data_IF_915048976820
#
_entry.id   IF_915048976820
#
_cell.length_a   1.000
_cell.length_b   1.000
_cell.length_c   1.000
_cell.angle_alpha   90.00
_cell.angle_beta   90.00
_cell.angle_gamma   90.00
#
_symmetry.space_group_name_H-M   'P 1'
#
loop_
_entity.id
_entity.type
_entity.pdbx_description
1 polymer ?
#
# COMPACT_ATOMS: atom_id res chain seq x y z
N UNK A 1 11.06 0.06 8.01
CA UNK A 1 9.63 0.32 8.21
C UNK A 1 8.66 0.91 7.51
N UNK A 2 9.65 2.34 7.29
CA UNK A 2 8.63 3.78 6.48
C UNK A 2 8.41 2.72 5.14
N UNK A 3 9.24 2.34 4.84
CA UNK A 3 9.24 2.20 3.06
C UNK A 3 8.49 0.86 3.16
N UNK A 4 7.92 0.27 3.86
CA UNK A 4 6.93 -0.70 3.46
C UNK A 4 5.45 -0.30 3.64
N UNK A 5 5.65 0.87 4.77
CA UNK A 5 4.25 2.06 4.60
C UNK A 5 3.60 3.21 3.27
N UNK A 6 4.77 2.97 2.71
CA UNK A 6 5.44 3.61 1.53
C UNK A 6 4.52 2.67 0.11
N UNK A 7 5.17 1.53 0.24
CA UNK A 7 5.19 0.89 -0.59
C UNK A 7 3.50 0.08 -1.06
N UNK A 8 2.61 -0.09 -0.31
CA UNK A 8 1.52 -0.65 -0.74
C UNK A 8 0.22 0.27 -1.24
N UNK A 9 0.56 1.70 -1.41
CA UNK A 9 -0.28 2.92 -1.97
C UNK A 9 0.06 2.29 -3.64
N UNK A 10 0.91 2.00 -4.47
CA UNK A 10 1.95 2.64 -5.35
C UNK A 10 1.69 1.40 -6.71
N UNK A 11 1.03 0.47 -6.26
CA UNK A 11 0.16 -0.63 -7.63
C UNK A 11 -0.67 -0.08 -8.49
N UNK A 12 -0.19 1.08 -9.05
CA UNK A 12 -0.90 1.82 -10.19
C UNK A 12 0.20 2.59 -11.49
N UNK A 13 1.32 2.30 -12.29
CA UNK A 13 2.30 2.44 -12.92
C UNK A 13 2.27 1.58 -13.86
N UNK A 14 1.41 0.66 -14.60
CA UNK A 14 1.94 -0.15 -15.94
C UNK A 14 1.58 0.68 -17.26
N UNK A 15 2.48 0.61 -17.82
CA UNK A 15 2.81 0.61 -19.35
C UNK A 15 2.67 2.38 -20.13
N UNK A 16 3.56 2.86 -20.63
CA UNK A 16 4.01 3.07 -21.20
C UNK A 16 5.18 3.18 -22.66
N UNK A 17 4.84 2.60 -23.63
CA UNK A 17 5.70 2.23 -24.86
C UNK A 17 6.93 3.66 -24.87
N UNK A 18 8.05 2.87 -25.36
CA UNK A 18 9.13 3.80 -25.94
C UNK A 18 8.88 4.41 -27.71
N UNK A 19 9.40 5.65 -27.72
CA UNK A 19 9.67 6.72 -29.10
C UNK A 19 10.60 7.36 -29.05
N UNK A 20 11.70 7.52 -29.78
CA UNK A 20 12.86 8.05 -29.65
C UNK A 20 13.12 9.70 -30.54
N UNK A 21 13.14 10.54 -29.47
CA UNK A 21 13.90 11.93 -30.41
C UNK A 21 13.06 13.01 -31.21
N UNK A 22 13.14 14.26 -30.99
CA UNK A 22 14.19 14.84 -30.53
C UNK A 22 14.02 15.68 -29.62
N UNK A 23 14.99 16.81 -29.57
CA UNK A 23 15.20 18.38 -28.18
C UNK A 23 14.73 19.00 -29.30
N UNK A 24 13.30 19.78 -28.08
CA UNK A 24 13.05 20.76 -28.43
C UNK A 24 13.24 21.56 -27.17
N UNK A 25 13.83 22.93 -27.50
CA UNK A 25 14.21 23.69 -26.59
C UNK A 25 13.11 24.64 -26.21
N UNK A 26 12.23 24.57 -25.43
CA UNK A 26 11.42 25.71 -25.18
C UNK A 26 10.83 26.01 -23.99
N UNK A 27 10.96 26.75 -23.03
CA UNK A 27 10.72 27.53 -22.16
C UNK A 27 9.80 26.48 -21.36
N UNK A 28 10.06 26.23 -20.26
CA UNK A 28 8.73 25.93 -18.99
C UNK A 28 8.19 27.00 -18.41
N UNK A 29 6.64 27.11 -18.64
CA UNK A 29 6.02 28.01 -17.49
C UNK A 29 6.32 27.63 -16.41
N UNK A 30 7.49 28.72 -15.23
CA UNK A 30 7.48 28.08 -13.92
C UNK A 30 5.89 27.76 -13.63
N UNK A 31 5.43 26.81 -13.27
CA UNK A 31 4.00 26.55 -12.59
C UNK A 31 4.09 27.16 -11.15
N UNK A 32 3.37 28.01 -10.79
CA UNK A 32 2.93 28.77 -9.43
C UNK A 32 3.10 27.83 -8.84
N UNK A 33 4.85 27.70 -7.78
CA UNK A 33 4.72 27.19 -6.69
C UNK A 33 3.60 27.55 -5.56
N UNK A 34 2.66 26.45 -5.62
CA UNK A 34 1.64 25.81 -4.75
C UNK A 34 2.49 26.22 -3.28
N UNK A 35 1.69 27.08 -2.72
CA UNK A 35 2.07 27.32 -1.05
C UNK A 35 2.63 26.11 -0.24
N UNK A 36 3.59 26.02 -0.07
CA UNK A 36 4.19 25.03 0.84
C UNK A 36 3.36 24.61 1.82
N UNK A 37 1.96 24.37 1.74
CA UNK A 37 1.32 23.74 2.79
C UNK A 37 1.83 23.53 4.18
N UNK A 38 2.00 24.49 4.91
CA UNK A 38 2.65 23.72 6.21
C UNK A 38 1.59 22.94 7.07
N UNK A 39 2.71 21.88 7.35
CA UNK A 39 1.86 20.73 7.90
C UNK A 39 2.00 21.16 9.49
N UNK A 40 0.91 21.40 9.99
CA UNK A 40 0.94 21.90 11.96
C UNK A 40 1.41 20.42 12.20
N UNK A 41 2.53 20.68 13.53
CA UNK A 41 2.61 19.71 14.36
C UNK A 41 1.74 18.71 14.89
N UNK A 42 0.54 19.23 15.62
CA UNK A 42 -0.27 18.50 16.21
C UNK A 42 -1.07 17.43 14.51
N UNK A 43 -1.19 18.24 13.35
CA UNK A 43 -1.47 17.06 12.42
C UNK A 43 -0.76 16.28 12.16
N UNK A 44 0.89 16.09 12.61
CA UNK A 44 1.56 15.34 12.21
C UNK A 44 1.61 14.57 13.22
N UNK A 45 1.57 15.18 14.67
CA UNK A 45 1.37 14.03 15.57
C UNK A 45 0.11 12.52 15.70
N UNK A 46 -1.30 13.26 15.05
CA UNK A 46 -2.40 12.64 14.35
C UNK A 46 -1.83 11.94 13.40
N UNK A 47 -0.92 12.17 12.85
CA UNK A 47 -0.48 11.44 11.39
C UNK A 47 0.26 10.01 11.66
N UNK A 48 0.96 10.68 12.86
CA UNK A 48 2.00 9.39 13.11
C UNK A 48 1.18 8.10 13.86
N UNK A 49 0.38 9.05 14.82
CA UNK A 49 -0.83 7.62 15.45
C UNK A 49 -1.56 6.92 14.44
N UNK A 50 -2.10 7.59 13.60
CA UNK A 50 -2.59 6.89 12.76
C UNK A 50 -1.97 5.96 12.19
N UNK A 51 -1.08 6.21 11.48
CA UNK A 51 0.31 5.38 10.86
C UNK A 51 1.06 4.20 11.26
N UNK A 52 0.38 4.35 12.92
CA UNK A 52 1.14 3.15 13.95
C UNK A 52 0.02 2.29 13.98
N UNK A 53 -1.24 2.44 13.85
CA UNK A 53 -2.82 1.64 13.79
C UNK A 53 -2.54 1.24 12.81
N UNK A 54 -2.21 1.77 11.35
CA UNK A 54 -2.46 1.28 10.02
C UNK A 54 -1.33 0.43 9.80
N UNK A 55 -0.12 0.37 10.38
CA UNK A 55 0.87 -0.49 10.26
C UNK A 55 0.72 -1.87 11.47
N UNK A 56 -0.18 -1.74 12.06
CA UNK A 56 -0.67 -2.66 13.04
C UNK A 56 -1.92 -3.39 12.25
N UNK A 57 -2.43 -2.60 11.53
CA UNK A 57 -3.87 -3.25 10.72
C UNK A 57 -3.02 -4.17 9.75
N UNK A 58 -1.97 -3.41 8.95
CA UNK A 58 -1.37 -4.44 8.50
C UNK A 58 -0.69 -5.78 8.66
N UNK A 59 0.04 -5.89 10.08
CA UNK A 59 0.58 -6.89 10.36
C UNK A 59 -0.57 -7.89 10.25
N UNK A 60 -1.77 -7.60 11.23
CA UNK A 60 -2.68 -8.28 11.18
C UNK A 60 -3.81 -9.11 10.32
N UNK A 61 -3.61 -8.19 8.80
CA UNK A 61 -4.00 -8.96 7.78
C UNK A 61 -3.12 -9.55 7.52
N UNK A 62 -1.67 -9.45 6.91
CA UNK A 62 -0.86 -10.36 6.63
C UNK A 62 -0.46 -11.83 7.57
N UNK A 63 -0.54 -11.63 8.57
CA UNK A 63 -1.27 -13.10 9.85
C UNK A 63 -2.37 -13.72 8.65
N UNK A 64 -3.32 -13.10 9.02
CA UNK A 64 -4.90 -13.60 8.37
C UNK A 64 -4.86 -13.83 6.82
N UNK A 65 -3.97 -13.40 6.15
CA UNK A 65 -4.25 -14.07 4.74
C UNK A 65 -2.95 -14.99 4.77
N UNK A 66 -1.99 -15.26 5.34
CA UNK A 66 -1.31 -16.73 5.52
C UNK A 66 -2.34 -17.54 5.88
N UNK A 67 -2.91 -17.35 7.21
CA UNK A 67 -3.59 -18.07 8.00
C UNK A 67 -5.01 -19.00 6.92
N UNK A 68 -5.38 -18.30 5.98
CA UNK A 68 -6.47 -18.33 4.92
C UNK A 68 -5.92 -19.35 3.94
N UNK A 69 -4.88 -18.79 3.60
CA UNK A 69 -4.15 -19.69 2.55
C UNK A 69 -3.84 -21.21 2.90
N UNK A 70 -3.33 -21.15 4.24
CA UNK A 70 -2.99 -22.36 5.05
C UNK A 70 -3.98 -23.58 5.26
N UNK A 71 -4.87 -22.89 5.53
CA UNK A 71 -6.01 -22.96 5.88
C UNK A 71 -7.17 -24.05 4.59
N UNK A 72 -6.93 -23.42 3.80
CA UNK A 72 -7.37 -24.53 2.00
C UNK A 72 -6.52 -25.34 1.81
N UNK A 73 -5.11 -25.71 2.83
CA UNK A 73 -4.19 -26.55 2.33
C UNK A 73 -2.97 -26.18 1.48
N UNK A 74 -2.91 -25.40 1.12
CA UNK A 74 -1.64 -24.13 0.22
C UNK A 74 -1.01 -24.16 0.96
N UNK A 75 0.81 -24.28 0.58
CA UNK A 75 1.57 -23.08 0.91
C UNK A 75 1.00 -21.34 0.39
N UNK A 76 1.91 -21.03 0.94
CA UNK A 76 1.56 -19.38 0.90
C UNK A 76 2.98 -19.23 -0.23
N UNK A 77 3.95 -19.62 -0.70
CA UNK A 77 4.49 -19.49 -1.86
C UNK A 77 3.91 -20.49 -2.95
N UNK A 78 3.25 -22.15 -2.76
CA UNK A 78 2.36 -22.47 -4.13
C UNK A 78 1.18 -21.34 -4.19
N UNK A 79 0.26 -21.09 -3.23
CA UNK A 79 -0.74 -20.25 -3.75
C UNK A 79 -0.07 -18.57 -4.61
N UNK A 80 1.05 -18.02 -4.63
CA UNK A 80 1.48 -17.42 -5.29
C UNK A 80 1.93 -17.74 -6.46
N UNK A 81 2.48 -18.58 -6.95
CA UNK A 81 2.77 -19.19 -8.07
C UNK A 81 1.75 -19.53 -9.14
N UNK A 82 0.53 -19.84 -8.61
CA UNK A 82 -0.51 -20.27 -9.01
C UNK A 82 -1.11 -19.23 -9.28
N UNK A 83 -1.51 -17.66 -8.33
CA UNK A 83 -2.17 -16.61 -8.97
C UNK A 83 -1.05 -15.97 -9.93
N UNK A 84 0.74 -16.10 -9.85
CA UNK A 84 0.87 -15.38 -11.01
C UNK A 84 0.41 -16.21 -12.19
N UNK A 85 0.69 -17.84 -12.22
CA UNK A 85 0.41 -18.23 -13.34
C UNK A 85 -0.89 -17.80 -14.17
N UNK A 86 -2.18 -17.44 -13.47
CA UNK A 86 -3.33 -17.26 -13.71
C UNK A 86 -3.68 -15.41 -14.08
N UNK A 87 -2.60 -14.59 -14.11
CA UNK A 87 -2.07 -13.26 -14.45
C UNK A 87 -1.19 -13.03 -15.68
N UNK A 88 -0.53 -14.46 -15.68
CA UNK A 88 0.16 -14.13 -17.27
C UNK A 88 -0.30 -15.36 -18.48
N UNK A 89 -1.04 -14.98 -19.54
CA UNK A 89 -2.09 -15.81 -20.52
C UNK A 89 -0.55 -16.76 -20.91
N UNK A 90 0.82 -16.34 -21.01
CA UNK A 90 1.83 -17.46 -21.43
C UNK A 90 2.73 -17.91 -20.48
N UNK A 91 2.24 -18.37 -18.95
CA UNK A 91 2.32 -19.09 -17.90
C UNK A 91 1.70 -20.40 -18.25
N UNK A 92 2.66 -21.47 -18.26
CA UNK A 92 2.18 -22.67 -18.15
C UNK A 92 1.27 -23.29 -16.74
N UNK A 93 0.10 -22.97 -17.59
CA UNK A 93 -1.13 -23.84 -16.63
C UNK A 93 -0.96 -25.38 -16.13
N UNK A 94 -0.41 -26.17 -17.09
CA UNK A 94 -0.22 -27.96 -17.27
C UNK A 94 -0.08 -28.54 -16.02
N UNK A 95 0.39 -27.30 -14.79
CA UNK A 95 0.76 -27.80 -13.41
C UNK A 95 0.24 -27.74 -12.17
N UNK A 96 -1.01 -27.29 -12.72
CA UNK A 96 -1.78 -26.48 -11.94
C UNK A 96 -3.02 -27.49 -11.74
N UNK A 97 -3.50 -28.80 -10.70
CA UNK A 97 -4.47 -29.91 -10.72
C UNK A 97 -5.68 -29.27 -10.65
N UNK A 98 -6.64 -29.64 -10.61
CA UNK A 98 -8.07 -29.57 -10.57
C UNK A 98 -8.25 -28.75 -9.12
N UNK A 99 -7.86 -29.91 -7.99
CA UNK A 99 -8.07 -29.85 -6.62
C UNK A 99 -6.88 -28.61 -6.63
N UNK A 100 -6.11 -28.15 -6.37
CA UNK A 100 -5.40 -26.67 -6.33
C UNK A 100 -6.08 -25.94 -6.41
N UNK A 101 -6.85 -25.71 -8.05
CA UNK A 101 -7.60 -25.13 -8.38
C UNK A 101 -8.80 -24.54 -7.70
N UNK A 102 -9.13 -25.46 -7.39
CA UNK A 102 -10.18 -25.25 -6.17
C UNK A 102 -10.14 -24.65 -4.43
N UNK A 103 -8.91 -24.77 -4.24
CA UNK A 103 -8.45 -24.71 -3.05
C UNK A 103 -7.91 -23.39 -2.96
N UNK A 104 -7.46 -23.01 -4.00
CA UNK A 104 -6.75 -21.81 -4.81
C UNK A 104 -8.29 -20.47 -4.95
N UNK A 105 -9.43 -20.87 -5.42
CA UNK A 105 -10.77 -20.22 -5.27
C UNK A 105 -11.58 -20.10 -4.19
N UNK A 106 -11.27 -20.87 -3.09
CA UNK A 106 -11.70 -21.07 -2.19
C UNK A 106 -10.56 -19.61 -1.04
N UNK A 107 -9.09 -19.86 -1.02
CA UNK A 107 -8.81 -18.81 -0.47
C UNK A 107 -8.91 -17.49 -0.86
N UNK A 108 -8.55 -17.81 -2.63
CA UNK A 108 -9.04 -15.97 -2.81
C UNK A 108 -10.45 -15.58 -2.08
N UNK A 109 -11.73 -16.07 -2.42
CA UNK A 109 -12.85 -15.42 -1.25
C UNK A 109 -12.62 -15.45 -0.71
N UNK A 110 -11.82 -16.54 0.90
CA UNK A 110 -11.50 -15.70 2.30
C UNK A 110 -10.77 -14.10 1.67
N UNK A 111 -9.42 -14.01 1.26
CA UNK A 111 -8.59 -13.32 0.82
C UNK A 111 -9.62 -11.67 1.00
N UNK A 112 -10.44 -11.86 -0.20
CA UNK A 112 -11.55 -10.81 -0.56
C UNK A 112 -11.93 -10.40 0.47
N UNK A 113 -12.32 -11.10 2.08
CA UNK A 113 -13.46 -10.86 2.32
C UNK A 113 -11.95 -9.66 3.57
N UNK A 114 -10.84 -10.71 4.18
CA UNK A 114 -10.15 -9.81 4.74
C UNK A 114 -9.70 -8.61 3.95
N UNK A 115 -9.55 -8.57 2.79
CA UNK A 115 -9.36 -7.26 2.39
C UNK A 115 -10.46 -6.44 2.21
N UNK A 116 -11.82 -6.72 2.33
CA UNK A 116 -12.70 -5.41 2.60
C UNK A 116 -13.04 -5.24 4.09
N UNK A 117 -12.67 -6.36 4.74
CA UNK A 117 -12.53 -6.13 6.11
C UNK A 117 -11.13 -4.95 7.01
N UNK A 118 -10.09 -5.03 6.14
CA UNK A 118 -8.78 -4.19 6.19
C UNK A 118 -9.36 -2.93 6.00
N UNK A 119 -10.30 -2.80 4.56
CA UNK A 119 -9.94 -1.32 4.12
C UNK A 119 -11.35 -0.46 4.88
N UNK A 120 -12.15 -1.62 5.46
CA UNK A 120 -12.78 -0.94 6.56
C UNK A 120 -11.95 -0.18 7.67
N UNK A 121 -11.01 -1.18 8.28
CA UNK A 121 -10.52 -1.00 9.83
C UNK A 121 -9.10 0.10 9.23
N UNK A 122 -9.24 0.23 8.46
CA UNK A 122 -8.08 1.34 7.88
C UNK A 122 -8.74 2.95 7.79
N UNK A 123 -9.99 2.67 7.62
CA UNK A 123 -10.53 3.81 7.37
C UNK A 123 -10.80 4.41 8.57
N UNK A 124 -11.77 3.69 9.40
CA UNK A 124 -11.81 3.95 10.97
C UNK A 124 -10.52 4.58 11.19
N UNK A 125 -9.38 3.51 11.54
CA UNK A 125 -7.80 4.22 12.33
C UNK A 125 -7.69 5.47 11.72
N UNK A 126 -7.83 6.53 10.30
CA UNK A 126 -7.54 6.98 10.10
C UNK A 126 -9.04 8.23 10.36
N UNK A 127 -9.92 8.17 10.18
CA UNK A 127 -11.08 9.39 11.30
C UNK A 127 -11.20 9.38 12.66
N UNK A 128 -10.57 8.25 13.30
CA UNK A 128 -10.44 7.94 14.94
C UNK A 128 -9.65 9.41 15.24
N UNK A 129 -8.34 8.85 14.11
CA UNK A 129 -7.85 10.95 14.19
C UNK A 129 -8.08 11.99 14.07
N UNK A 130 -9.27 12.08 13.69
CA UNK A 130 -9.84 13.25 13.38
C UNK A 130 -9.43 13.38 11.55
N UNK A 131 -9.10 12.42 10.46
CA UNK A 131 -8.54 12.77 9.18
C UNK A 131 -9.79 11.80 9.04
N UNK A 132 -10.03 12.41 7.49
CA UNK A 132 -10.88 12.33 6.44
C UNK A 132 -9.84 11.38 5.48
N UNK A 133 -9.77 10.11 5.14
CA UNK A 133 -9.03 9.50 4.30
C UNK A 133 -8.47 10.43 3.32
N UNK A 134 -8.88 11.25 2.40
CA UNK A 134 -8.21 11.84 1.30
C UNK A 134 -6.96 12.97 2.09
N UNK A 135 -7.51 13.35 3.52
CA UNK A 135 -6.74 14.21 3.74
C UNK A 135 -5.13 13.61 4.47
N UNK A 136 -5.26 12.51 4.63
CA UNK A 136 -4.56 11.55 5.22
C UNK A 136 -3.71 11.03 4.04
N UNK A 137 -3.98 11.13 3.23
CA UNK A 137 -3.39 10.55 1.58
C UNK A 137 -2.41 12.34 1.29
N UNK A 138 -3.12 13.05 1.13
CA UNK A 138 -2.32 14.32 1.04
C UNK A 138 -1.48 14.85 2.01
N UNK A 139 -1.59 14.39 3.21
CA UNK A 139 -0.24 14.41 4.09
C UNK A 139 0.73 13.63 4.05
N UNK A 140 0.36 12.24 3.80
CA UNK A 140 1.26 11.34 3.63
C UNK A 140 2.24 11.55 1.73
N UNK A 141 1.37 11.96 1.05
CA UNK A 141 1.94 12.73 -0.38
C UNK A 141 2.94 13.88 0.05
N UNK A 142 2.62 14.77 0.91
CA UNK A 142 3.48 15.76 1.20
C UNK A 142 4.80 15.77 1.95
N UNK A 143 4.56 14.18 3.14
CA UNK A 143 5.78 13.58 3.68
C UNK A 143 6.78 13.02 2.86
N UNK A 144 6.09 12.04 1.86
CA UNK A 144 7.37 11.43 0.93
C UNK A 144 8.02 12.48 0.11
N UNK A 145 7.36 13.72 -0.54
CA UNK A 145 7.82 14.65 -1.36
C UNK A 145 9.04 15.53 -0.58
N UNK A 146 8.95 15.52 1.04
CA UNK A 146 9.61 16.54 1.50
C UNK A 146 10.63 15.79 3.11
N UNK A 147 11.95 15.75 3.04
CA UNK A 147 13.10 15.02 3.22
C UNK A 147 12.74 15.50 4.93
N UNK A 148 12.78 16.92 4.83
CA UNK A 148 12.65 17.36 6.24
C UNK A 148 11.40 16.74 7.03
N UNK A 149 10.61 16.73 6.35
CA UNK A 149 9.21 16.26 7.14
C UNK A 149 9.07 14.73 7.60
N UNK A 150 9.87 13.61 6.88
CA UNK A 150 10.04 12.84 6.63
C UNK A 150 11.22 12.36 8.11
N UNK A 151 12.27 13.07 8.29
CA UNK A 151 13.05 12.97 9.48
C UNK A 151 12.30 13.20 10.48
N UNK A 152 11.66 14.50 10.14
CA UNK A 152 10.80 14.78 11.54
C UNK A 152 9.87 14.24 12.05
N UNK A 153 8.88 12.72 11.01
CA UNK A 153 7.83 11.97 11.46
C UNK A 153 8.76 10.88 11.70
N UNK A 154 10.09 10.86 11.20
CA UNK A 154 10.78 9.45 11.62
C UNK A 154 11.31 9.62 13.49
N UNK A 155 11.31 11.14 13.33
CA UNK A 155 11.99 11.36 15.39
C UNK A 155 10.65 11.17 16.06
N UNK A 156 9.36 11.41 15.57
CA UNK A 156 8.01 11.49 16.34
C UNK A 156 7.79 10.07 16.07
N UNK A 157 8.19 9.02 15.43
CA UNK A 157 7.49 7.62 15.50
C UNK A 157 8.81 7.08 16.55
N UNK A 158 10.14 7.54 16.72
CA UNK A 158 10.73 6.72 17.82
C UNK A 158 10.77 7.37 19.22
N UNK A 159 10.41 8.38 18.68
CA UNK A 159 9.81 9.21 20.85
C UNK A 159 8.49 8.23 21.07
N UNK A 160 8.13 8.53 20.17
CA UNK A 160 6.47 7.61 20.97
C UNK A 160 6.49 6.05 21.29
N UNK A 161 7.59 5.98 21.03
CA UNK A 161 7.41 4.61 21.41
C UNK A 161 8.76 4.51 22.76
N UNK A 162 8.83 4.90 23.34
CA UNK A 162 9.24 4.91 24.95
C UNK A 162 8.23 5.42 26.32
#
# INVERSE_FOLDING_TARGET
MMKYLLATCSLMALLGMGHSLPALAQSTPSAPATPKSAIADNDLQKFVSAAKKLEAISIDRNTQVTQAVQKEGLTVDRFKEIFLAQKDPKATTNQISNDEKQKFDRAIAQLNTIQKETQTKMGSAVQAEGFEVPRFLQILDLIQKNPDLQKKVEQMLKSAGR
#
